data_IF_648514042450
#
_entry.id   IF_648514042450
#
_cell.length_a   1.000
_cell.length_b   1.000
_cell.length_c   1.000
_cell.angle_alpha   90.00
_cell.angle_beta   90.00
_cell.angle_gamma   90.00
#
_symmetry.space_group_name_H-M   'P 1'
#
loop_
_entity.id
_entity.type
_entity.pdbx_description
1 polymer ?
#
# COMPACT_ATOMS: atom_id res chain seq x y z
N UNK A 1 -25.04 11.28 21.80
CA UNK A 1 -26.12 10.41 21.66
C UNK A 1 -27.00 10.28 20.15
N UNK A 2 -27.26 11.23 19.14
CA UNK A 2 -27.80 11.43 18.42
C UNK A 2 -26.99 11.19 17.19
N UNK A 3 -25.68 11.59 17.43
CA UNK A 3 -24.12 11.30 16.08
C UNK A 3 -24.58 9.40 16.06
N UNK A 4 -24.05 8.60 17.52
CA UNK A 4 -23.95 7.29 17.44
C UNK A 4 -25.28 6.83 16.70
N UNK A 5 -26.45 7.29 17.44
CA UNK A 5 -27.87 6.51 16.34
C UNK A 5 -27.63 6.83 15.39
N UNK A 6 -27.07 7.96 14.33
CA UNK A 6 -26.78 8.29 12.96
C UNK A 6 -26.10 7.27 12.44
N UNK A 7 -24.88 6.90 13.20
CA UNK A 7 -23.97 6.15 12.47
C UNK A 7 -24.47 4.45 12.53
N UNK A 8 -24.82 4.36 13.70
CA UNK A 8 -25.51 2.63 13.28
C UNK A 8 -26.62 2.38 13.12
N UNK A 9 -27.67 3.28 13.32
CA UNK A 9 -29.10 2.14 12.70
C UNK A 9 -29.40 3.32 11.29
N UNK A 10 -29.33 4.52 11.51
CA UNK A 10 -29.80 5.44 9.75
C UNK A 10 -28.46 4.92 9.01
N UNK A 11 -27.20 4.98 9.32
CA UNK A 11 -25.76 4.63 8.19
C UNK A 11 -25.07 3.50 8.40
N UNK A 12 -25.75 3.06 8.90
CA UNK A 12 -24.99 0.91 9.94
C UNK A 12 -24.90 0.61 8.86
N UNK A 13 -26.16 0.17 8.06
CA UNK A 13 -25.83 -0.78 6.70
C UNK A 13 -25.04 -0.37 6.17
N UNK A 14 -24.60 0.62 5.79
CA UNK A 14 -23.47 1.11 4.51
C UNK A 14 -22.49 1.18 4.80
N UNK A 15 -22.06 1.43 6.04
CA UNK A 15 -20.56 1.35 6.63
C UNK A 15 -20.11 -0.36 7.04
N UNK A 16 -21.23 -0.95 7.10
CA UNK A 16 -21.26 -2.55 7.84
C UNK A 16 -20.60 -3.00 6.10
N UNK A 17 -21.58 -3.00 4.61
CA UNK A 17 -21.45 -3.53 3.32
C UNK A 17 -20.01 -2.65 3.17
N UNK A 18 -19.19 -1.61 3.19
CA UNK A 18 -18.11 -1.36 3.05
C UNK A 18 -17.05 -1.82 3.99
N UNK A 19 -17.34 -1.98 4.96
CA UNK A 19 -16.13 -3.08 6.14
C UNK A 19 -15.93 -3.93 5.54
N UNK A 20 -17.26 -5.14 5.21
CA UNK A 20 -17.39 -6.41 4.45
C UNK A 20 -16.48 -6.26 3.18
N UNK A 21 -16.45 -5.42 2.58
CA UNK A 21 -16.14 -5.57 0.97
C UNK A 21 -14.79 -4.65 1.20
N UNK A 22 -14.07 -4.11 2.47
CA UNK A 22 -12.83 -3.52 2.65
C UNK A 22 -11.92 -5.00 3.49
N UNK A 23 -12.82 -5.88 3.90
CA UNK A 23 -11.80 -7.04 4.95
C UNK A 23 -11.18 -7.82 4.00
N UNK A 24 -10.89 -8.35 2.70
CA UNK A 24 -10.57 -9.27 2.15
C UNK A 24 -9.85 -8.58 1.14
N UNK A 25 -8.14 -8.04 0.90
CA UNK A 25 -7.62 -7.35 -0.36
C UNK A 25 -7.11 -8.72 -0.89
N UNK A 26 -7.23 -9.03 -2.01
CA UNK A 26 -6.54 -9.59 -2.98
C UNK A 26 -5.17 -8.78 -3.49
N UNK A 27 -4.04 -9.62 -3.28
CA UNK A 27 -2.48 -9.26 -3.04
C UNK A 27 -1.82 -10.46 -3.84
N UNK A 28 -2.08 -10.07 -5.54
CA UNK A 28 -1.68 -10.41 -6.43
C UNK A 28 0.33 -10.77 -6.07
N UNK A 29 1.28 -11.66 -5.72
CA UNK A 29 2.49 -12.25 -5.34
C UNK A 29 3.02 -12.40 -6.30
N UNK A 30 3.88 -11.45 -7.09
CA UNK A 30 4.40 -11.77 -8.36
C UNK A 30 5.47 -12.76 -8.31
N UNK A 31 5.97 -13.90 -8.69
CA UNK A 31 6.75 -14.65 -8.64
C UNK A 31 8.22 -13.75 -8.86
N UNK A 32 9.78 -13.77 -8.14
CA UNK A 32 10.64 -13.30 -8.77
C UNK A 32 10.78 -14.16 -9.88
N UNK A 33 11.12 -13.04 -10.66
CA UNK A 33 12.21 -13.86 -12.16
C UNK A 33 13.37 -14.61 -11.99
N UNK A 34 13.24 -15.75 -12.18
CA UNK A 34 15.05 -16.45 -11.85
C UNK A 34 16.01 -15.69 -12.71
N UNK A 35 17.05 -16.12 -12.56
CA UNK A 35 18.33 -15.28 -12.95
C UNK A 35 18.61 -16.32 -14.05
N UNK A 36 18.70 -15.16 -15.20
CA UNK A 36 19.33 -15.98 -16.51
C UNK A 36 21.50 -15.89 -16.14
N UNK A 37 21.71 -16.97 -16.40
CA UNK A 37 23.19 -17.42 -16.56
C UNK A 37 23.86 -17.48 -17.90
N UNK A 38 25.03 -17.06 -18.31
CA UNK A 38 25.60 -17.70 -19.13
C UNK A 38 26.78 -18.88 -19.06
N UNK A 39 27.15 -19.42 -20.22
CA UNK A 39 27.73 -21.04 -20.28
C UNK A 39 28.76 -20.81 -19.56
N UNK A 40 29.21 -19.74 -19.03
CA UNK A 40 30.58 -19.82 -17.70
C UNK A 40 29.69 -19.49 -15.97
N UNK A 41 28.11 -19.73 -16.27
CA UNK A 41 27.60 -19.12 -14.81
C UNK A 41 27.60 -17.96 -13.96
N UNK A 42 27.98 -17.02 -15.36
CA UNK A 42 28.26 -15.69 -14.82
C UNK A 42 26.09 -15.37 -15.14
N UNK A 43 25.76 -14.23 -13.95
CA UNK A 43 24.46 -13.79 -14.23
C UNK A 43 24.30 -12.77 -15.05
N UNK A 44 23.63 -13.11 -16.35
CA UNK A 44 23.23 -11.93 -17.05
C UNK A 44 22.40 -10.92 -16.84
N UNK A 45 21.26 -11.59 -16.14
CA UNK A 45 20.03 -10.84 -15.97
C UNK A 45 19.84 -11.34 -14.72
N UNK A 46 19.81 -10.36 -13.70
CA UNK A 46 18.70 -10.69 -12.04
C UNK A 46 18.07 -9.73 -11.55
N UNK A 47 17.24 -9.91 -11.07
CA UNK A 47 16.14 -9.07 -10.31
C UNK A 47 17.06 -8.49 -9.39
N UNK A 48 16.95 -6.53 -9.16
CA UNK A 48 17.29 -6.19 -8.28
C UNK A 48 16.05 -5.62 -7.44
N UNK A 49 16.33 -5.83 -5.51
CA UNK A 49 14.83 -4.94 -5.51
C UNK A 49 14.95 -2.96 -5.68
N UNK A 50 13.91 -2.56 -5.84
CA UNK A 50 13.24 -1.37 -6.10
C UNK A 50 12.64 -1.38 -4.62
N UNK A 51 13.23 0.14 -4.50
CA UNK A 51 12.92 0.61 -2.98
C UNK A 51 11.86 1.77 -3.43
N UNK A 52 10.77 2.01 -2.98
CA UNK A 52 9.69 3.10 -3.53
C UNK A 52 9.30 3.64 -2.31
N UNK A 53 9.18 5.28 -2.01
CA UNK A 53 8.69 5.78 -0.97
C UNK A 53 7.66 5.81 -1.05
N UNK A 54 6.61 5.87 -0.09
CA UNK A 54 5.80 6.25 -0.15
C UNK A 54 4.77 7.41 1.05
N UNK A 55 4.53 8.68 0.29
CA UNK A 55 3.91 9.42 1.73
C UNK A 55 2.71 9.94 1.23
N UNK A 56 1.50 10.08 2.01
CA UNK A 56 0.40 10.48 2.37
C UNK A 56 0.11 11.57 3.13
N UNK A 57 -0.49 12.47 2.13
CA UNK A 57 -0.51 13.97 3.21
C UNK A 57 -1.21 14.00 4.27
N UNK A 58 -2.16 13.44 4.49
CA UNK A 58 -3.57 12.98 5.15
C UNK A 58 -2.54 12.79 6.63
N UNK A 59 -1.72 12.11 6.47
CA UNK A 59 -0.96 11.24 7.80
C UNK A 59 0.07 12.53 8.74
N UNK A 60 0.45 13.65 8.01
CA UNK A 60 1.41 13.90 8.32
C UNK A 60 1.10 15.54 8.67
N UNK A 61 1.50 15.99 9.98
CA UNK A 61 1.18 17.41 10.65
C UNK A 61 1.56 18.53 9.78
N UNK A 62 2.91 18.53 8.95
CA UNK A 62 3.41 19.35 8.54
C UNK A 62 4.52 19.01 6.71
N UNK A 63 3.56 18.89 5.51
CA UNK A 63 3.77 18.76 4.35
C UNK A 63 5.43 19.14 4.15
N UNK A 64 5.82 20.41 4.33
CA UNK A 64 6.47 21.25 3.90
C UNK A 64 8.15 20.35 4.40
N UNK A 65 8.27 20.01 5.98
CA UNK A 65 8.96 19.33 6.35
C UNK A 65 9.18 18.16 5.93
N UNK A 66 8.24 17.77 5.53
CA UNK A 66 8.60 15.64 4.78
C UNK A 66 8.86 16.19 3.61
N UNK A 67 8.68 16.46 2.66
CA UNK A 67 8.70 17.12 1.29
C UNK A 67 10.55 17.07 1.16
N UNK A 68 11.50 17.94 2.26
CA UNK A 68 12.17 18.53 2.37
C UNK A 68 12.82 17.12 2.79
N UNK A 69 12.74 16.61 3.56
CA UNK A 69 13.52 15.19 4.28
C UNK A 69 13.52 13.95 3.05
N UNK A 70 12.32 14.05 2.38
CA UNK A 70 12.31 12.66 0.96
C UNK A 70 13.10 13.34 -0.07
N UNK A 71 13.28 14.57 -0.64
CA UNK A 71 14.26 15.34 -1.54
C UNK A 71 15.29 14.60 -1.35
N UNK A 72 16.41 14.16 -0.59
CA UNK A 72 17.30 13.75 -0.17
C UNK A 72 17.75 12.37 -0.20
#
# INVERSE_FOLDING_TARGET
LARLWFLQIQSGSKYREKADNNRVRMLDIVAPRGNILDSEGRTIITNRPSFNIVWVKEDSPDPDEIIKKLSL
#
